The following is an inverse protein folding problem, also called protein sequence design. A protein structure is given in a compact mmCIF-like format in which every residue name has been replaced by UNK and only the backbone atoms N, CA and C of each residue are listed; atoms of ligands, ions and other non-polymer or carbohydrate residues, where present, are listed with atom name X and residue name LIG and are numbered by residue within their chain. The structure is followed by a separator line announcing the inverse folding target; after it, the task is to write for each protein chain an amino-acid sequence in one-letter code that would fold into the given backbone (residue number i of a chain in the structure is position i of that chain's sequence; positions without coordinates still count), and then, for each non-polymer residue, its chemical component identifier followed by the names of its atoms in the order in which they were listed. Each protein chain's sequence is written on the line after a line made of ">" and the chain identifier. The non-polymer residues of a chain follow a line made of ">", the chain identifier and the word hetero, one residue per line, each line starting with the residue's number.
data_IF_877072729751
#
_entry.id   IF_877072729751
#
_cell.length_a   1.000
_cell.length_b   1.000
_cell.length_c   1.000
_cell.angle_alpha   90.00
_cell.angle_beta   90.00
_cell.angle_gamma   90.00
#
_symmetry.space_group_name_H-M   'P 1'
#
loop_
_entity.id
_entity.type
_entity.pdbx_description
1 polymer ?
#
# COMPACT_ATOMS: atom_id res chain seq x y z
N UNK A 1 -9.96 33.81 0.73
CA UNK A 1 -9.16 33.30 1.73
C UNK A 1 -7.83 32.04 0.84
N UNK A 2 -6.64 32.62 1.09
CA UNK A 2 -5.36 31.57 0.58
C UNK A 2 -5.25 30.88 1.55
N UNK A 3 -5.64 29.41 1.60
CA UNK A 3 -5.17 28.70 2.50
C UNK A 3 -3.81 28.10 2.35
N UNK A 4 -3.20 28.41 3.28
CA UNK A 4 -1.70 27.88 2.78
C UNK A 4 -1.57 26.37 3.87
N UNK A 5 -1.30 25.56 2.84
CA UNK A 5 -1.09 23.95 2.95
C UNK A 5 0.41 24.16 3.61
N UNK A 6 1.11 23.45 4.78
CA UNK A 6 1.83 23.29 5.21
C UNK A 6 2.71 21.56 4.96
N UNK A 7 3.91 21.13 3.88
CA UNK A 7 4.10 19.93 3.68
C UNK A 7 5.63 20.05 4.67
N UNK A 8 5.73 18.13 5.53
CA UNK A 8 6.55 18.15 6.16
C UNK A 8 6.92 16.28 5.17
N UNK A 9 8.59 16.56 5.08
CA UNK A 9 9.10 15.37 4.65
C UNK A 9 9.98 14.30 5.82
N UNK A 10 9.31 13.17 5.82
CA UNK A 10 10.06 12.36 6.73
C UNK A 10 10.89 11.15 5.18
N UNK A 11 12.40 11.05 5.90
CA UNK A 11 13.20 10.47 5.35
C UNK A 11 13.97 9.15 6.27
N UNK A 12 14.06 7.92 5.76
CA UNK A 12 14.26 6.52 6.29
C UNK A 12 15.31 6.47 5.81
N UNK A 13 16.84 6.15 6.12
CA UNK A 13 17.99 5.51 5.37
C UNK A 13 17.97 3.99 4.88
N UNK A 14 17.91 3.62 4.27
CA UNK A 14 18.10 2.24 3.08
C UNK A 14 19.20 1.23 3.29
N UNK A 15 19.63 0.69 4.37
CA UNK A 15 20.78 -0.10 4.41
C UNK A 15 20.79 -1.41 3.57
N UNK A 16 21.66 -1.39 2.50
CA UNK A 16 21.91 -2.33 1.43
C UNK A 16 22.60 -3.44 1.86
N UNK A 17 22.04 -4.67 1.84
CA UNK A 17 23.00 -5.96 2.61
C UNK A 17 22.51 -7.43 1.85
N UNK A 18 22.74 -7.89 0.96
CA UNK A 18 22.62 -9.27 0.46
C UNK A 18 23.95 -9.94 0.69
N UNK A 19 23.09 -11.29 0.51
CA UNK A 19 24.30 -12.41 0.23
C UNK A 19 23.37 -13.48 -0.43
N UNK A 20 24.08 -14.12 -1.43
CA UNK A 20 23.21 -15.16 -2.48
C UNK A 20 23.59 -17.04 -1.70
N UNK A 21 22.54 -17.37 -1.94
CA UNK A 21 22.38 -18.92 -1.12
C UNK A 21 23.59 -19.86 -1.80
N UNK A 22 23.31 -20.83 -1.15
CA UNK A 22 23.65 -22.54 -1.62
C UNK A 22 23.08 -23.37 -1.04
N UNK A 23 22.14 -24.24 -2.21
CA UNK A 23 21.10 -24.93 -2.09
C UNK A 23 20.92 -26.40 -1.88
N UNK A 24 20.24 -27.57 -1.56
CA UNK A 24 19.72 -28.55 -2.32
C UNK A 24 18.37 -29.27 -2.01
N UNK A 25 18.55 -30.18 -2.88
CA UNK A 25 16.38 -30.39 -3.45
C UNK A 25 16.25 -31.88 -2.86
N UNK A 26 15.04 -31.81 -2.54
CA UNK A 26 14.68 -33.46 -1.94
C UNK A 26 13.29 -33.52 -2.30
N UNK A 27 12.84 -34.19 -3.50
CA UNK A 27 11.37 -34.64 -3.47
C UNK A 27 10.42 -35.46 -2.14
N UNK A 28 8.98 -35.61 -2.03
CA UNK A 28 8.75 -36.45 -1.45
C UNK A 28 7.34 -35.95 -1.52
N UNK A 29 6.25 -37.21 -1.60
CA UNK A 29 5.09 -37.24 -2.04
C UNK A 29 4.00 -36.84 -1.53
N UNK A 30 2.72 -36.68 -1.78
CA UNK A 30 1.33 -36.18 -1.34
C UNK A 30 0.51 -37.16 -0.56
N UNK A 31 0.01 -36.82 0.73
CA UNK A 31 -0.85 -37.48 1.32
C UNK A 31 -1.98 -36.46 1.64
N UNK A 32 -3.33 -36.33 0.88
CA UNK A 32 -4.42 -35.56 1.53
C UNK A 32 -4.65 -36.27 2.89
N UNK A 33 -5.05 -35.12 3.93
CA UNK A 33 -5.55 -35.18 4.66
C UNK A 33 -6.50 -33.43 4.80
N UNK A 34 -7.80 -33.52 5.00
CA UNK A 34 -8.39 -31.92 5.41
C UNK A 34 -7.97 -31.92 7.64
N UNK A 35 -7.66 -30.70 7.57
CA UNK A 35 -8.13 -30.82 8.88
C UNK A 35 -8.31 -29.35 9.17
N UNK A 36 -9.17 -28.59 9.99
CA UNK A 36 -9.01 -27.70 10.50
C UNK A 36 -7.53 -27.00 10.83
N UNK A 37 -7.71 -25.37 10.69
CA UNK A 37 -5.99 -25.06 11.32
C UNK A 37 -6.72 -24.61 12.89
N UNK A 38 -6.22 -25.63 13.74
CA UNK A 38 -5.73 -25.40 15.08
C UNK A 38 -5.00 -24.33 15.05
N UNK A 39 -4.68 -23.38 15.87
CA UNK A 39 -3.18 -22.39 15.99
C UNK A 39 -2.57 -23.26 16.90
N UNK A 40 -0.98 -23.56 16.20
CA UNK A 40 0.06 -24.02 16.28
C UNK A 40 0.68 -23.33 17.42
N UNK A 41 0.91 -23.38 18.42
CA UNK A 41 1.75 -22.32 19.56
C UNK A 41 3.37 -22.80 19.02
N UNK A 42 4.20 -21.94 18.50
CA UNK A 42 5.51 -22.22 17.51
C UNK A 42 6.23 -21.46 18.60
N UNK A 43 7.23 -22.20 19.42
CA UNK A 43 8.27 -21.07 20.42
C UNK A 43 9.17 -20.69 19.69
N UNK A 44 9.58 -19.35 20.34
CA UNK A 44 10.18 -18.44 19.47
C UNK A 44 11.32 -18.69 18.61
N UNK A 45 11.43 -18.43 17.71
CA UNK A 45 13.25 -18.28 17.06
C UNK A 45 12.96 -17.11 16.50
N UNK A 46 14.51 -16.35 16.79
CA UNK A 46 15.29 -15.00 16.33
C UNK A 46 15.12 -15.40 14.92
N UNK A 47 14.52 -14.28 14.37
CA UNK A 47 14.45 -14.39 12.77
C UNK A 47 15.78 -13.57 12.19
N UNK A 48 17.30 -13.55 12.73
CA UNK A 48 18.41 -13.05 12.53
C UNK A 48 18.60 -11.60 11.90
N UNK A 49 17.73 -10.37 12.28
CA UNK A 49 17.67 -9.13 12.46
C UNK A 49 17.86 -8.93 13.58
N UNK A 50 18.33 -7.82 13.89
CA UNK A 50 18.85 -6.70 15.03
C UNK A 50 18.26 -5.51 15.01
N UNK A 51 16.95 -5.13 15.90
CA UNK A 51 16.73 -4.39 16.31
C UNK A 51 17.21 -3.09 17.09
N UNK A 52 17.96 -1.60 16.08
CA UNK A 52 18.41 -0.64 16.80
C UNK A 52 17.50 0.36 17.52
N UNK A 53 16.48 -0.10 18.13
CA UNK A 53 15.55 0.79 18.98
C UNK A 53 15.59 0.73 20.53
N UNK A 54 16.27 -0.11 21.25
CA UNK A 54 16.43 -0.37 22.72
C UNK A 54 17.57 0.92 23.65
N UNK A 55 16.52 2.18 23.34
CA UNK A 55 17.40 3.01 24.23
C UNK A 55 17.02 3.00 25.51
N UNK A 56 17.75 2.94 26.28
CA UNK A 56 17.15 2.77 28.16
C UNK A 56 15.93 3.76 28.04
N UNK A 57 14.44 3.54 28.28
CA UNK A 57 13.74 4.57 28.48
C UNK A 57 12.86 4.70 27.62
N UNK A 58 13.13 4.09 26.15
CA UNK A 58 11.88 4.06 25.33
C UNK A 58 10.92 4.10 25.74
N UNK A 59 9.77 4.08 25.02
CA UNK A 59 8.25 3.30 25.54
C UNK A 59 7.95 2.04 25.04
N UNK A 60 7.85 1.24 25.96
CA UNK A 60 6.90 0.23 25.89
C UNK A 60 6.22 0.03 23.97
N UNK A 61 6.81 -1.26 23.71
CA UNK A 61 5.98 -1.23 22.19
C UNK A 61 6.45 -2.38 21.39
N UNK A 62 5.83 -2.82 20.31
CA UNK A 62 5.92 -3.96 19.80
C UNK A 62 6.35 -3.38 18.32
N UNK A 63 6.90 -4.40 17.44
CA UNK A 63 7.21 -3.96 15.97
C UNK A 63 6.31 -5.76 15.55
N UNK A 64 6.22 -4.36 14.17
CA UNK A 64 5.10 -5.32 13.32
C UNK A 64 5.71 -5.42 12.23
N UNK A 65 6.01 -6.57 11.22
CA UNK A 65 6.31 -6.60 10.27
C UNK A 65 5.49 -7.82 9.24
N UNK A 66 6.13 -8.18 7.94
CA UNK A 66 5.76 -9.50 7.19
C UNK A 66 7.34 -10.11 7.14
N UNK A 67 7.61 -11.13 7.32
CA UNK A 67 8.86 -12.20 6.64
C UNK A 67 8.40 -12.54 5.59
N UNK A 68 9.73 -13.50 4.86
CA UNK A 68 9.55 -14.18 4.04
C UNK A 68 9.01 -13.63 2.84
N UNK A 69 8.41 -14.35 1.65
CA UNK A 69 7.89 -13.77 0.52
C UNK A 69 6.91 -12.37 0.58
N UNK A 70 7.02 -11.37 1.28
CA UNK A 70 6.30 -10.36 1.54
C UNK A 70 5.79 -9.40 0.08
N UNK A 71 4.80 -9.40 0.15
CA UNK A 71 4.42 -7.84 -0.70
C UNK A 71 5.25 -7.62 -1.30
N UNK A 72 6.05 -6.94 -0.91
CA UNK A 72 7.45 -5.77 -1.42
C UNK A 72 8.34 -6.90 -2.28
N UNK A 73 8.47 -8.28 -2.03
CA UNK A 73 9.85 -8.95 -2.35
C UNK A 73 9.48 -9.07 -3.92
N UNK A 74 10.58 -8.60 -4.78
CA UNK A 74 11.39 -8.36 -5.68
C UNK A 74 12.08 -9.77 -6.37
N UNK A 75 12.44 -10.95 -5.46
CA UNK A 75 12.95 -11.73 -6.02
C UNK A 75 11.90 -13.12 -6.50
N UNK A 76 12.92 -14.19 -6.76
CA UNK A 76 12.28 -15.49 -7.23
C UNK A 76 12.28 -16.46 -6.38
N UNK A 77 12.44 -16.45 -5.09
CA UNK A 77 12.78 -16.95 -4.01
C UNK A 77 11.79 -17.10 -2.97
N UNK A 78 10.21 -18.27 -3.51
CA UNK A 78 9.52 -18.26 -2.38
C UNK A 78 10.03 -18.75 -1.43
N UNK A 79 9.94 -18.13 0.06
CA UNK A 79 9.35 -18.68 1.40
C UNK A 79 7.87 -18.56 1.73
N UNK A 80 7.87 -19.21 2.95
CA UNK A 80 6.38 -19.06 3.75
C UNK A 80 6.52 -17.59 4.49
N UNK A 81 5.31 -17.28 3.81
CA UNK A 81 4.95 -15.70 4.55
C UNK A 81 4.48 -15.12 5.80
N UNK A 82 5.23 -15.14 6.56
CA UNK A 82 4.45 -15.37 7.85
C UNK A 82 4.60 -13.51 8.82
N UNK A 83 3.13 -13.34 9.12
CA UNK A 83 3.00 -12.26 9.99
C UNK A 83 3.95 -12.34 11.23
N UNK A 84 4.95 -11.15 11.90
CA UNK A 84 4.82 -11.24 13.10
C UNK A 84 4.78 -10.09 13.70
N UNK A 85 5.26 -10.38 14.82
CA UNK A 85 5.29 -9.00 16.31
C UNK A 85 5.99 -9.65 16.95
N UNK A 86 6.69 -8.78 17.10
CA UNK A 86 8.22 -8.75 17.66
C UNK A 86 8.03 -7.63 18.80
N UNK A 87 8.90 -7.86 19.99
CA UNK A 87 9.21 -6.72 20.75
C UNK A 87 10.65 -6.30 20.12
N UNK A 88 11.13 -5.53 21.31
CA UNK A 88 12.02 -4.35 20.87
C UNK A 88 13.38 -5.10 20.97
N UNK A 89 13.53 -5.81 21.49
CA UNK A 89 15.04 -6.80 21.28
C UNK A 89 15.23 -7.93 20.44
N UNK A 90 13.64 -7.82 19.14
CA UNK A 90 13.89 -9.04 18.28
C UNK A 90 13.18 -10.15 18.68
N UNK A 91 12.52 -10.38 19.77
CA UNK A 91 11.77 -11.79 20.42
C UNK A 91 10.48 -11.65 19.68
N UNK A 92 10.04 -12.60 19.04
CA UNK A 92 8.90 -12.65 18.35
C UNK A 92 7.77 -13.32 19.51
N UNK A 93 6.28 -12.40 19.91
CA UNK A 93 5.58 -12.31 20.80
C UNK A 93 4.73 -12.77 19.97
N UNK A 94 4.22 -12.98 19.08
CA UNK A 94 3.20 -13.95 17.84
C UNK A 94 3.68 -13.77 16.55
N UNK A 95 3.11 -14.49 15.80
CA UNK A 95 3.47 -15.34 14.34
C UNK A 95 2.53 -15.81 13.93
N UNK A 96 1.82 -15.42 12.31
CA UNK A 96 0.97 -16.64 11.83
C UNK A 96 1.94 -16.52 10.30
N UNK A 97 2.33 -17.81 10.28
CA UNK A 97 2.24 -18.57 8.65
C UNK A 97 0.75 -18.42 8.10
N UNK A 98 1.18 -17.99 6.66
CA UNK A 98 0.15 -17.79 5.50
C UNK A 98 0.19 -19.30 4.62
N UNK A 99 -1.17 -19.38 3.93
CA UNK A 99 -1.26 -20.42 3.37
C UNK A 99 -0.36 -20.25 1.78
N UNK A 100 0.61 -21.67 1.39
CA UNK A 100 1.55 -21.59 0.62
C UNK A 100 0.25 -20.59 -1.06
N UNK A 101 1.59 -20.24 -1.34
CA UNK A 101 1.52 -19.16 -2.51
C UNK A 101 0.58 -17.71 -1.97
N UNK A 102 0.36 -17.67 -1.00
CA UNK A 102 -0.11 -16.49 -0.31
C UNK A 102 1.00 -15.37 -0.01
N UNK A 103 0.87 -14.21 0.16
CA UNK A 103 2.07 -13.02 0.76
C UNK A 103 0.98 -12.03 1.82
N UNK A 104 1.62 -10.93 2.12
CA UNK A 104 0.96 -9.74 3.28
C UNK A 104 1.48 -8.78 2.90
N UNK A 105 0.70 -7.69 3.31
CA UNK A 105 0.99 -6.22 3.46
C UNK A 105 0.09 -5.25 4.30
N UNK A 106 0.99 -4.38 5.17
CA UNK A 106 -0.40 -3.77 5.67
C UNK A 106 -0.46 -4.02 7.36
N UNK A 107 0.45 -5.27 7.68
CA UNK A 107 0.29 -5.39 9.15
C UNK A 107 0.51 -4.37 10.20
N UNK A 108 -0.34 -4.05 10.79
CA UNK A 108 -0.48 -2.96 11.97
C UNK A 108 -1.81 -2.75 12.79
N UNK A 109 -1.09 -2.05 13.98
CA UNK A 109 -2.54 -1.90 14.97
C UNK A 109 -3.22 -0.82 14.57
N UNK A 110 -4.71 -0.84 14.55
CA UNK A 110 -5.44 -0.11 13.99
C UNK A 110 -6.56 0.04 15.27
N UNK A 111 -7.77 0.73 15.31
CA UNK A 111 -8.69 0.71 16.34
C UNK A 111 -9.98 0.74 15.56
N UNK A 112 -10.70 -0.65 16.17
CA UNK A 112 -12.20 -0.56 16.14
C UNK A 112 -13.47 -0.53 17.02
N UNK A 113 -14.19 0.04 16.70
CA UNK A 113 -15.34 0.36 17.96
C UNK A 113 -14.46 0.81 19.40
N UNK A 114 -13.44 1.70 19.33
CA UNK A 114 -12.68 2.28 20.32
C UNK A 114 -11.64 1.15 21.34
N UNK A 115 -11.67 -0.25 20.54
CA UNK A 115 -10.85 -1.44 20.46
C UNK A 115 -9.15 -1.64 19.91
N UNK A 116 -8.78 -1.94 20.64
CA UNK A 116 -7.55 -2.18 19.58
C UNK A 116 -7.83 -3.26 18.74
N UNK A 117 -7.06 -3.10 17.43
CA UNK A 117 -6.80 -4.59 16.09
C UNK A 117 -6.08 -4.82 15.25
N UNK A 118 -5.65 -5.72 15.06
CA UNK A 118 -4.59 -6.41 14.65
C UNK A 118 -5.39 -6.43 12.55
N UNK A 119 -4.60 -5.47 11.77
CA UNK A 119 -5.00 -5.64 10.53
C UNK A 119 -4.28 -5.83 9.61
N UNK A 120 -4.40 -6.77 8.84
CA UNK A 120 -3.10 -6.70 7.64
C UNK A 120 -4.21 -7.14 5.81
N UNK A 121 -3.27 -6.92 4.88
CA UNK A 121 -3.93 -7.51 3.61
C UNK A 121 -3.44 -8.89 3.95
N UNK A 122 -4.13 -9.67 3.07
CA UNK A 122 -3.84 -10.86 2.82
C UNK A 122 -4.12 -11.73 1.41
N UNK A 123 -3.41 -12.24 0.36
CA UNK A 123 -3.89 -12.66 -1.30
C UNK A 123 -2.03 -12.71 -1.69
N UNK A 124 -2.84 -12.95 -3.10
CA UNK A 124 -1.62 -12.66 -4.58
C UNK A 124 -1.23 -11.43 -4.57
N UNK A 125 0.28 -11.98 -4.78
CA UNK A 125 1.17 -10.59 -5.84
C UNK A 125 1.11 -10.73 -6.80
N UNK A 126 0.09 -9.77 -7.77
CA UNK A 126 0.32 -9.88 -9.88
C UNK A 126 0.73 -8.70 -9.88
N UNK A 127 1.70 -8.38 -10.63
CA UNK A 127 2.29 -7.39 -11.35
C UNK A 127 2.33 -5.71 -10.56
N UNK A 128 2.70 -5.36 -9.67
CA UNK A 128 3.46 -4.86 -8.41
C UNK A 128 1.80 -4.92 -7.78
N UNK A 129 0.64 -5.17 -7.59
CA UNK A 129 -0.61 -5.15 -7.15
C UNK A 129 -0.93 -6.09 -6.69
N UNK A 130 -1.99 -6.26 -5.22
CA UNK A 130 -1.98 -7.71 -5.03
C UNK A 130 -3.74 -8.13 -5.40
N UNK A 131 -3.91 -9.45 -5.31
CA UNK A 131 -5.03 -9.51 -5.53
C UNK A 131 -5.22 -10.38 -3.74
N UNK A 132 -6.30 -9.80 -3.30
CA UNK A 132 -6.74 -10.35 -2.05
C UNK A 132 -7.26 -9.75 -1.36
N UNK A 133 -8.18 -10.22 0.26
CA UNK A 133 -8.35 -9.11 1.22
C UNK A 133 -8.09 -8.83 2.43
N UNK A 134 -8.74 -7.82 3.24
CA UNK A 134 -8.29 -7.18 4.00
C UNK A 134 -8.93 -7.86 5.43
N UNK A 135 -7.91 -8.27 6.38
CA UNK A 135 -8.32 -9.16 7.43
C UNK A 135 -8.08 -8.14 8.54
N UNK A 136 -9.44 -8.14 9.61
CA UNK A 136 -9.28 -7.82 11.12
C UNK A 136 -9.30 -8.85 12.27
N UNK A 137 -8.42 -8.73 13.37
CA UNK A 137 -8.41 -9.61 14.09
C UNK A 137 -8.54 -8.92 15.12
N UNK A 138 -8.66 -9.87 16.64
CA UNK A 138 -9.05 -9.01 18.04
C UNK A 138 -7.69 -8.65 18.62
N UNK A 139 -8.01 -8.36 20.25
CA UNK A 139 -6.40 -8.37 20.85
C UNK A 139 -6.39 -10.31 21.09
N UNK A 140 -6.97 -11.07 20.55
CA UNK A 140 -6.22 -12.36 21.20
C UNK A 140 -6.24 -12.92 19.78
N UNK A 141 -6.14 -12.43 18.63
CA UNK A 141 -5.44 -12.45 17.34
C UNK A 141 -6.78 -13.41 16.66
N UNK A 142 -7.88 -13.42 16.66
CA UNK A 142 -8.65 -14.03 16.01
C UNK A 142 -9.13 -13.54 15.29
N UNK A 143 -9.32 -13.99 13.88
CA UNK A 143 -9.75 -12.86 12.54
C UNK A 143 -11.43 -12.83 13.00
N UNK A 144 -11.64 -11.46 13.50
CA UNK A 144 -13.14 -11.23 13.59
C UNK A 144 -13.91 -10.60 12.66
N UNK A 145 -13.18 -10.15 11.36
CA UNK A 145 -13.81 -9.41 9.84
C UNK A 145 -12.84 -9.78 8.85
N UNK A 146 -13.29 -10.13 7.77
CA UNK A 146 -12.51 -10.23 6.00
C UNK A 146 -13.33 -9.47 5.19
N UNK A 147 -12.48 -8.34 4.75
CA UNK A 147 -13.22 -7.33 3.71
C UNK A 147 -12.68 -7.47 2.37
N UNK A 148 -13.59 -7.35 1.47
CA UNK A 148 -13.26 -6.82 0.18
C UNK A 148 -13.80 -5.43 -0.11
N UNK A 149 -13.32 -4.71 -0.86
CA UNK A 149 -13.87 -3.60 -1.51
C UNK A 149 -15.25 -3.63 -2.40
N UNK A 150 -16.04 -4.69 -2.42
CA UNK A 150 -17.03 -5.44 -2.74
C UNK A 150 -17.11 -5.57 -4.20
N UNK A 151 -18.57 -5.56 -4.50
CA UNK A 151 -18.78 -6.22 -6.03
C UNK A 151 -17.66 -7.24 -6.32
N UNK A 152 -17.12 -7.59 -7.42
CA UNK A 152 -16.14 -8.59 -7.77
C UNK A 152 -14.64 -8.24 -7.60
N UNK A 153 -14.41 -7.09 -7.11
CA UNK A 153 -13.28 -6.32 -6.70
C UNK A 153 -12.37 -6.76 -5.97
N UNK A 154 -10.89 -7.03 -6.09
CA UNK A 154 -10.08 -7.75 -4.55
C UNK A 154 -9.47 -6.63 -4.28
N UNK A 155 -9.09 -7.15 -3.05
CA UNK A 155 -7.99 -5.58 -2.12
C UNK A 155 -6.82 -5.90 -2.75
N UNK A 156 -6.32 -5.06 -2.90
CA UNK A 156 -4.93 -4.53 -3.02
C UNK A 156 -4.41 -4.52 -1.78
N UNK A 157 -2.62 -4.38 -2.30
CA UNK A 157 -1.35 -5.08 -1.33
C UNK A 157 -1.46 -3.64 -0.75
N UNK A 158 -1.57 -1.98 -1.09
CA UNK A 158 -0.61 -1.19 -0.55
C UNK A 158 -1.50 -0.26 0.26
N UNK A 159 -2.92 -0.65 0.54
CA UNK A 159 -3.99 0.45 1.25
C UNK A 159 -4.70 -0.37 2.03
N UNK A 160 -5.02 -0.30 3.50
CA UNK A 160 -5.98 -1.23 4.28
C UNK A 160 -5.94 -0.51 5.31
N UNK A 161 -6.84 0.59 5.56
CA UNK A 161 -6.89 1.50 6.80
C UNK A 161 -8.61 1.54 7.26
N UNK A 162 -8.73 1.56 8.85
CA UNK A 162 -9.70 1.38 9.21
C UNK A 162 -10.25 3.48 9.85
N UNK A 163 -11.10 3.89 9.78
CA UNK A 163 -11.77 4.74 10.36
C UNK A 163 -12.16 4.66 11.57
N UNK A 164 -11.90 6.36 12.55
CA UNK A 164 -12.52 6.13 13.94
C UNK A 164 -14.19 5.47 13.71
N UNK A 165 -15.29 5.54 12.84
CA UNK A 165 -16.21 5.59 12.93
C UNK A 165 -17.05 3.71 12.16
N UNK A 166 -15.99 2.99 11.64
CA UNK A 166 -16.07 1.86 11.72
C UNK A 166 -16.26 1.80 10.42
N UNK A 167 -15.63 2.71 9.63
CA UNK A 167 -15.45 2.37 7.85
C UNK A 167 -13.91 1.51 8.07
N UNK A 168 -13.58 1.05 7.00
CA UNK A 168 -12.34 0.72 6.51
C UNK A 168 -12.27 1.11 4.60
N UNK A 169 -11.18 2.13 4.17
CA UNK A 169 -10.64 3.01 3.13
C UNK A 169 -9.88 1.27 2.06
N UNK A 170 -9.93 0.96 1.31
CA UNK A 170 -9.73 -0.07 0.53
C UNK A 170 -9.21 0.54 -0.53
N UNK A 171 -7.89 -0.15 -1.02
CA UNK A 171 -7.62 0.16 -2.69
C UNK A 171 -8.10 -1.24 -3.51
N UNK A 172 -7.94 -0.97 -5.28
CA UNK A 172 -8.08 -1.96 -5.61
C UNK A 172 -7.78 -1.82 -7.27
N UNK A 173 -7.35 -2.62 -7.93
CA UNK A 173 -6.82 -2.34 -9.36
C UNK A 173 -7.45 -3.27 -10.38
N UNK A 174 -8.62 -3.13 -10.46
CA UNK A 174 -9.68 -3.50 -11.64
C UNK A 174 -8.81 -3.15 -12.82
N UNK A 175 -8.49 -4.33 -13.79
CA UNK A 175 -8.25 -4.53 -15.14
C UNK A 175 -9.56 -4.39 -16.22
N UNK A 176 -9.48 -3.42 -17.23
CA UNK A 176 -10.64 -2.59 -18.11
C UNK A 176 -9.96 -2.56 -18.74
N UNK A 177 -11.24 -2.25 -20.12
CA UNK A 177 -10.48 -2.07 -21.49
C UNK A 177 -10.47 -0.37 -21.56
N UNK A 178 -9.38 0.07 -22.43
CA UNK A 178 -9.51 1.44 -22.75
C UNK A 178 -8.36 1.56 -23.74
N UNK A 179 -9.36 3.31 -24.32
CA UNK A 179 -7.83 3.71 -25.45
C UNK A 179 -7.01 4.25 -24.91
N UNK A 180 -5.25 3.83 -25.10
CA UNK A 180 -4.43 4.57 -25.00
C UNK A 180 -3.30 5.14 -26.07
N UNK A 181 -4.33 5.27 -27.71
CA UNK A 181 -4.27 6.05 -28.39
C UNK A 181 -3.29 7.59 -28.09
N UNK A 182 -3.75 7.87 -27.05
CA UNK A 182 -3.42 9.53 -26.26
C UNK A 182 -1.82 9.52 -26.06
N UNK A 183 -1.54 8.14 -25.44
CA UNK A 183 -0.31 7.71 -25.01
C UNK A 183 0.34 6.73 -25.65
N UNK A 184 0.33 7.10 -27.07
CA UNK A 184 1.23 5.64 -28.20
C UNK A 184 0.89 4.55 -27.82
N UNK A 185 -0.57 4.24 -27.31
CA UNK A 185 -0.72 2.62 -27.12
C UNK A 185 -2.20 2.26 -28.02
N UNK A 186 -2.38 1.10 -28.00
CA UNK A 186 -3.56 0.67 -28.78
C UNK A 186 -4.41 1.10 -27.97
N UNK A 187 -5.64 1.01 -29.35
CA UNK A 187 -7.05 1.64 -29.39
C UNK A 187 -8.26 0.21 -28.06
N UNK A 188 -7.72 -0.96 -28.28
CA UNK A 188 -8.11 -1.57 -27.36
C UNK A 188 -7.20 -2.13 -26.49
N UNK A 189 -6.37 -1.52 -25.70
CA UNK A 189 -5.27 -1.13 -24.24
C UNK A 189 -6.09 -2.20 -23.13
N UNK A 190 -5.58 -2.41 -22.22
CA UNK A 190 -6.01 -2.60 -20.92
C UNK A 190 -5.13 -1.76 -20.07
N UNK A 191 -5.74 -1.27 -19.17
CA UNK A 191 -5.39 -0.51 -17.96
C UNK A 191 -5.54 -0.91 -16.46
N UNK A 192 -4.86 -0.82 -15.53
CA UNK A 192 -5.35 -0.54 -14.24
C UNK A 192 -6.18 0.56 -14.05
N UNK A 193 -7.51 0.20 -13.90
CA UNK A 193 -8.27 1.65 -13.17
C UNK A 193 -8.15 1.43 -11.24
N UNK A 194 -7.13 1.99 -10.78
CA UNK A 194 -6.98 2.06 -9.57
C UNK A 194 -8.59 2.66 -8.99
N UNK A 195 -8.82 2.19 -8.06
CA UNK A 195 -9.97 2.42 -7.22
C UNK A 195 -10.03 2.57 -5.78
N UNK A 196 -10.48 3.39 -5.30
CA UNK A 196 -10.24 3.56 -3.98
C UNK A 196 -11.87 3.74 -3.09
N UNK A 197 -12.17 2.56 -2.25
CA UNK A 197 -13.00 2.28 -2.14
C UNK A 197 -13.54 2.34 -0.28
N UNK A 198 -14.99 2.31 0.14
CA UNK A 198 -14.86 3.16 1.62
C UNK A 198 -16.27 1.91 2.15
N UNK A 199 -15.66 0.97 2.92
CA UNK A 199 -16.39 -0.37 2.99
C UNK A 199 -16.92 0.04 4.69
N UNK A 200 -18.30 -0.18 4.82
CA UNK A 200 -18.84 -0.59 6.15
C UNK A 200 -18.40 -1.79 6.64
N UNK A 201 -17.59 -1.75 7.47
CA UNK A 201 -16.88 -2.95 8.14
C UNK A 201 -18.34 -4.01 9.35
N UNK A 202 -18.96 -3.59 9.80
CA UNK A 202 -20.48 -4.03 10.06
C UNK A 202 -21.07 -4.66 9.56
N UNK A 203 -21.55 -3.90 8.44
CA UNK A 203 -22.66 -4.63 7.08
C UNK A 203 -21.81 -4.99 6.16
N UNK A 204 -20.22 -4.89 5.63
CA UNK A 204 -19.54 -5.55 4.82
C UNK A 204 -20.15 -4.89 3.39
N UNK A 205 -21.16 -3.71 3.69
CA UNK A 205 -21.28 -3.22 2.12
C UNK A 205 -20.58 -1.85 1.84
N UNK A 206 -20.36 -1.74 0.68
CA UNK A 206 -19.29 -0.35 -0.24
C UNK A 206 -20.69 0.86 -0.20
N UNK A 207 -19.85 1.94 0.45
CA UNK A 207 -20.50 2.92 0.65
C UNK A 207 -20.16 3.98 -0.29
N UNK A 208 -19.00 3.81 -1.12
CA UNK A 208 -18.53 4.77 -1.78
C UNK A 208 -17.26 4.09 -2.65
N UNK A 209 -17.61 4.02 -3.99
CA UNK A 209 -16.16 3.98 -4.87
C UNK A 209 -15.96 5.69 -5.74
N UNK A 210 -14.64 5.00 -5.86
CA UNK A 210 -14.32 6.71 -7.25
C UNK A 210 -12.61 5.45 -7.67
N UNK A 211 -12.86 6.09 -9.04
CA UNK A 211 -12.00 5.09 -9.83
C UNK A 211 -11.60 6.24 -10.68
N UNK A 212 -9.77 5.89 -11.05
CA UNK A 212 -9.25 7.00 -11.32
C UNK A 212 -9.52 7.28 -13.17
N UNK A 213 -9.81 6.37 -13.84
CA UNK A 213 -9.74 6.26 -14.97
C UNK A 213 -11.12 7.26 -15.09
N UNK A 214 -12.27 7.58 -14.50
CA UNK A 214 -13.18 8.51 -14.56
C UNK A 214 -12.95 9.70 -14.38
N UNK A 215 -11.85 10.16 -13.88
CA UNK A 215 -11.19 11.52 -13.28
C UNK A 215 -10.21 11.91 -13.54
N UNK A 216 -9.11 11.06 -13.79
CA UNK A 216 -7.66 11.50 -14.25
C UNK A 216 -7.50 10.66 -15.77
N UNK A 217 -7.23 11.86 -16.78
CA UNK A 217 -6.95 11.22 -17.95
C UNK A 217 -5.28 10.62 -17.84
N UNK A 218 -5.97 9.57 -18.80
CA UNK A 218 -4.49 8.78 -18.81
C UNK A 218 -3.00 9.56 -19.01
N UNK A 219 -3.79 10.28 -20.46
CA UNK A 219 -2.13 11.34 -20.79
C UNK A 219 -1.54 12.16 -20.02
N UNK A 220 -2.08 12.21 -18.39
CA UNK A 220 -1.12 12.90 -17.22
C UNK A 220 0.10 11.79 -16.88
N UNK A 221 -0.32 10.41 -17.09
CA UNK A 221 0.74 9.56 -17.08
C UNK A 221 1.78 9.64 -17.11
N UNK A 222 3.10 9.80 -17.03
CA UNK A 222 4.68 9.79 -17.30
C UNK A 222 5.23 8.12 -18.26
N UNK A 223 4.16 7.34 -17.62
CA UNK A 223 4.53 5.59 -18.26
C UNK A 223 4.11 5.90 -19.24
N UNK A 224 5.37 4.84 -19.98
CA UNK A 224 5.14 4.25 -21.53
C UNK A 224 4.63 2.99 -20.51
N UNK A 225 3.29 2.89 -22.37
CA UNK A 225 2.97 1.66 -22.77
C UNK A 225 4.00 0.42 -23.16
N UNK A 226 3.35 -0.26 -22.74
CA UNK A 226 4.01 -1.49 -23.73
C UNK A 226 3.23 -2.37 -23.97
N UNK A 227 3.70 -2.50 -25.38
CA UNK A 227 2.86 -3.68 -25.73
C UNK A 227 2.28 -5.52 -25.55
N UNK A 228 0.98 -5.54 -25.34
CA UNK A 228 0.72 -7.11 -24.62
C UNK A 228 0.71 -6.93 -22.80
N UNK A 229 0.98 -5.70 -22.31
CA UNK A 229 0.56 -5.26 -21.00
C UNK A 229 -0.22 -4.48 -20.48
N UNK A 230 -1.36 -4.89 -19.33
CA UNK A 230 -1.62 -3.94 -18.94
C UNK A 230 -1.34 -2.63 -18.37
N UNK A 231 -1.67 -1.40 -18.84
CA UNK A 231 -1.22 -0.03 -18.24
C UNK A 231 -1.28 0.29 -16.52
N UNK A 232 -0.39 0.55 -16.02
CA UNK A 232 -0.46 1.08 -14.72
C UNK A 232 -0.30 2.43 -15.24
N UNK A 233 -1.51 3.16 -15.56
CA UNK A 233 -1.23 4.81 -15.14
C UNK A 233 -0.80 5.54 -14.23
N UNK A 234 -1.87 4.54 -12.83
CA UNK A 234 -1.97 5.88 -11.83
C UNK A 234 -1.42 5.40 -10.25
N UNK A 235 -1.04 3.46 -10.41
CA UNK A 235 -0.20 2.94 -8.98
C UNK A 235 -0.52 3.80 -7.96
N UNK A 236 -1.98 3.70 -7.56
CA UNK A 236 -2.58 3.95 -6.16
C UNK A 236 -2.06 2.92 -4.80
N UNK A 237 -1.16 4.29 -3.86
CA UNK A 237 -0.85 3.14 -3.02
C UNK A 237 -0.76 3.89 -1.74
N UNK A 238 -1.70 5.16 -1.15
CA UNK A 238 -1.90 5.04 -0.01
C UNK A 238 -3.53 5.95 0.04
N UNK A 239 -4.82 6.07 0.83
CA UNK A 239 -5.74 6.55 1.18
C UNK A 239 -5.99 6.94 2.72
N UNK A 240 -6.33 8.01 2.81
CA UNK A 240 -6.49 8.66 4.60
C UNK A 240 -8.00 9.43 3.83
N UNK A 241 -8.18 9.81 5.56
CA UNK A 241 -9.55 10.89 5.71
C UNK A 241 -9.14 11.85 5.90
N UNK A 242 -9.22 13.12 5.12
CA UNK A 242 -8.86 14.52 5.67
C UNK A 242 -9.38 14.65 6.81
N UNK A 243 -9.42 15.88 7.67
CA UNK A 243 -10.17 15.95 8.70
C UNK A 243 -11.68 16.63 8.60
N UNK A 244 -12.34 16.53 7.43
CA UNK A 244 -13.35 16.92 6.49
C UNK A 244 -13.77 15.79 6.54
N UNK A 245 -13.34 15.18 6.43
CA UNK A 245 -14.14 13.32 5.57
C UNK A 245 -14.05 12.88 4.41
N UNK A 246 -13.55 13.94 3.64
CA UNK A 246 -12.93 13.63 2.45
C UNK A 246 -11.97 12.45 1.95
N UNK A 247 -11.32 12.10 1.02
CA UNK A 247 -10.36 10.88 0.59
C UNK A 247 -9.23 11.81 0.46
N UNK A 248 -8.31 11.38 1.06
CA UNK A 248 -6.82 12.11 0.23
C UNK A 248 -6.12 10.65 -0.03
N UNK A 249 -5.78 10.46 -1.53
CA UNK A 249 -5.00 9.34 -1.87
C UNK A 249 -3.69 9.72 -3.02
N UNK A 250 -3.28 9.06 -2.76
CA UNK A 250 -1.67 9.00 -3.26
C UNK A 250 -1.24 8.31 -4.32
N UNK A 251 -1.05 9.11 -5.64
CA UNK A 251 -0.98 7.83 -6.97
C UNK A 251 0.53 8.09 -7.48
N UNK A 252 0.60 7.29 -7.15
CA UNK A 252 2.79 7.14 -7.07
C UNK A 252 3.16 7.22 -8.48
N UNK A 253 2.58 6.84 -9.61
CA UNK A 253 3.35 6.62 -10.92
C UNK A 253 3.03 8.36 -11.56
N UNK A 254 1.81 9.07 -11.12
CA UNK A 254 1.57 10.55 -11.47
C UNK A 254 2.42 11.37 -10.78
N UNK A 255 2.69 11.22 -9.90
CA UNK A 255 3.79 11.66 -8.64
C UNK A 255 2.78 12.98 -7.92
N UNK A 256 1.75 12.36 -7.64
CA UNK A 256 0.57 13.67 -7.75
C UNK A 256 -0.73 12.92 -6.08
N UNK A 257 -1.22 13.50 -5.13
CA UNK A 257 -2.03 13.30 -4.49
C UNK A 257 -3.13 14.17 -4.55
N UNK A 258 -4.33 13.72 -4.29
CA UNK A 258 -5.67 14.16 -4.70
C UNK A 258 -6.32 14.04 -3.83
N UNK A 259 -7.23 15.52 -3.22
CA UNK A 259 -8.40 15.20 -2.54
C UNK A 259 -9.30 15.01 -3.12
N UNK A 260 -10.55 14.20 -2.61
CA UNK A 260 -11.87 13.84 -3.70
C UNK A 260 -12.92 14.08 -2.48
N UNK A 261 -13.90 14.41 -2.67
CA UNK A 261 -14.94 14.87 -2.36
C UNK A 261 -16.00 13.73 -2.07
N UNK A 262 -15.99 12.90 -0.69
CA UNK A 262 -16.64 12.27 -0.66
C UNK A 262 -17.75 11.40 -1.05
N UNK A 263 -18.67 12.61 -1.04
CA UNK A 263 -20.09 12.97 -1.18
C UNK A 263 -20.40 12.76 -2.83
N UNK A 264 -19.56 13.64 -3.42
CA UNK A 264 -19.79 13.50 -5.13
C UNK A 264 -18.77 13.24 -5.82
N UNK A 265 -17.21 12.65 -5.61
CA UNK A 265 -16.63 12.08 -6.42
C UNK A 265 -15.74 13.41 -7.39
N UNK A 266 -16.12 14.46 -6.81
CA UNK A 266 -14.86 15.62 -7.56
C UNK A 266 -13.69 15.58 -6.63
N UNK A 267 -12.98 16.06 -7.53
CA UNK A 267 -11.43 16.43 -6.79
C UNK A 267 -12.01 17.62 -6.41
N UNK A 268 -11.16 17.77 -5.33
CA UNK A 268 -10.92 19.13 -4.77
C UNK A 268 -10.03 20.27 -4.88
N UNK A 269 -8.93 19.41 -5.15
CA UNK A 269 -7.68 19.95 -5.52
C UNK A 269 -6.51 18.31 -5.60
N UNK A 270 -5.46 18.91 -5.79
CA UNK A 270 -4.42 17.87 -6.55
C UNK A 270 -3.13 18.76 -6.01
N UNK A 271 -1.98 17.98 -5.28
CA UNK A 271 -1.34 18.45 -4.97
C UNK A 271 0.44 17.44 -6.06
N UNK A 272 1.38 18.26 -6.54
CA UNK A 272 1.69 17.46 -7.29
C UNK A 272 1.73 17.43 -8.70
N UNK A 273 2.63 16.55 -9.71
CA UNK A 273 2.58 16.31 -10.80
C UNK A 273 2.29 17.48 -12.00
N UNK A 274 1.81 16.91 -12.85
CA UNK A 274 1.57 17.79 -13.88
C UNK A 274 0.26 19.08 -13.78
N UNK A 275 -0.57 18.59 -13.18
CA UNK A 275 -2.01 19.74 -13.14
C UNK A 275 -2.17 20.16 -11.51
N UNK A 276 -1.26 20.22 -10.99
CA UNK A 276 -0.99 20.55 -9.23
C UNK A 276 -2.37 21.81 -9.07
N UNK A 277 -2.88 22.11 -8.06
CA UNK A 277 -3.94 23.29 -8.24
C UNK A 277 -3.09 24.21 -7.30
N UNK A 278 -2.19 23.87 -6.79
CA UNK A 278 -0.86 24.55 -5.73
C UNK A 278 0.27 25.03 -6.56
N UNK A 279 0.22 26.42 -6.19
CA UNK A 279 1.75 27.13 -6.45
C UNK A 279 2.57 26.65 -5.52
N UNK A 280 3.51 25.80 -6.11
CA UNK A 280 4.79 24.87 -5.01
C UNK A 280 6.12 25.75 -4.49
N UNK A 281 5.93 26.46 -3.78
CA UNK A 281 7.28 26.87 -3.54
C UNK A 281 9.05 26.93 -3.74
N UNK A 282 9.66 27.32 -3.98
CA UNK A 282 11.31 27.14 -4.00
C UNK A 282 11.63 25.93 -3.65
N UNK A 283 11.60 24.62 -4.32
CA UNK A 283 12.59 23.54 -3.85
C UNK A 283 11.34 22.12 -2.88
N UNK A 284 10.37 22.50 -3.06
CA UNK A 284 8.95 21.97 -2.71
C UNK A 284 8.51 20.71 -3.98
N UNK A 285 9.41 19.72 -4.31
CA UNK A 285 9.22 18.74 -5.16
C UNK A 285 9.17 17.43 -4.53
N UNK A 286 8.27 16.81 -4.64
CA UNK A 286 8.20 14.99 -3.97
C UNK A 286 8.37 14.39 -5.73
N UNK A 287 8.59 13.30 -5.32
CA UNK A 287 7.88 12.22 -6.54
C UNK A 287 7.66 10.69 -6.25
N UNK A 288 6.88 9.98 -6.67
CA UNK A 288 6.50 8.41 -6.38
C UNK A 288 6.38 8.52 -4.99
N UNK A 289 5.82 9.34 -4.13
CA UNK A 289 5.49 9.51 -2.74
C UNK A 289 4.58 8.04 -2.10
N UNK A 290 4.54 7.89 -0.74
CA UNK A 290 3.82 6.82 -0.22
C UNK A 290 3.13 7.24 1.20
N UNK A 291 2.25 6.60 1.54
CA UNK A 291 1.80 7.40 2.59
C UNK A 291 1.21 8.58 3.18
N UNK A 292 0.28 8.98 2.34
CA UNK A 292 -0.28 10.18 2.46
C UNK A 292 -1.33 10.10 3.62
N UNK A 293 -1.24 11.38 4.53
CA UNK A 293 -2.01 11.40 5.50
C UNK A 293 -2.07 13.34 6.02
N UNK A 294 -3.68 12.96 6.48
CA UNK A 294 -3.60 14.95 6.63
C UNK A 294 -3.54 15.11 8.15
N UNK A 295 -2.43 15.23 9.28
CA UNK A 295 -3.01 14.98 10.42
C UNK A 295 -3.72 16.29 10.74
N UNK A 296 -4.09 17.20 10.03
CA UNK A 296 -4.48 18.92 10.56
C UNK A 296 -5.25 19.29 8.73
N UNK A 297 -6.11 20.36 8.73
CA UNK A 297 -6.74 20.86 7.52
C UNK A 297 -5.39 21.49 6.61
N UNK A 298 -4.51 21.76 7.32
CA UNK A 298 -3.50 22.76 6.66
C UNK A 298 -1.80 22.06 6.57
N UNK A 299 -2.29 20.75 6.68
CA UNK A 299 -1.07 19.73 6.91
C UNK A 299 -1.26 18.55 5.93
N UNK A 300 -0.34 18.40 4.80
CA UNK A 300 -0.12 16.99 4.32
C UNK A 300 1.20 16.77 4.66
N UNK A 301 1.28 14.91 5.31
CA UNK A 301 2.55 14.52 5.76
C UNK A 301 2.55 13.10 4.10
N UNK A 302 3.77 12.98 3.69
CA UNK A 302 3.92 11.98 2.91
C UNK A 302 5.35 11.20 2.96
N UNK A 303 5.75 9.93 2.91
CA UNK A 303 7.40 9.69 2.28
C UNK A 303 7.71 9.57 0.91
N UNK A 304 8.00 10.29 0.58
CA UNK A 304 9.15 11.40 -0.37
C UNK A 304 10.37 10.08 -0.70
N UNK A 305 9.82 9.44 -1.58
CA UNK A 305 11.22 8.31 -2.40
C UNK A 305 11.79 9.21 -3.26
N UNK A 306 10.90 9.88 -3.89
CA UNK A 306 12.16 10.72 -4.92
C UNK A 306 12.87 10.34 -6.17
N UNK A 307 12.90 8.48 -5.83
CA UNK A 307 13.54 7.95 -7.10
C UNK A 307 12.69 6.69 -7.39
N UNK A 308 12.45 6.22 -7.72
CA UNK A 308 12.25 4.86 -8.83
C UNK A 308 13.62 3.75 -9.08
N UNK A 309 14.24 2.47 -8.87
CA UNK A 309 15.58 1.98 -9.60
C UNK A 309 15.48 1.72 -10.99
N UNK A 310 16.36 2.09 -12.09
CA UNK A 310 16.39 1.03 -13.17
C UNK A 310 15.57 1.76 -14.12
N UNK A 311 14.91 2.44 -14.45
CA UNK A 311 14.59 3.27 -15.72
C UNK A 311 14.56 4.82 -15.43
N UNK A 312 15.41 5.47 -15.63
CA UNK A 312 15.34 6.98 -15.89
C UNK A 312 14.47 7.51 -16.58
N UNK A 313 13.85 7.72 -16.90
CA UNK A 313 13.91 9.24 -17.76
C UNK A 313 13.33 10.21 -16.56
N UNK A 314 13.63 10.80 -15.28
CA UNK A 314 13.91 12.03 -15.24
C UNK A 314 15.23 12.57 -15.27
N UNK A 315 15.69 13.06 -16.34
CA UNK A 315 16.80 13.61 -16.29
C UNK A 315 17.00 14.83 -15.71
N UNK A 316 17.17 15.35 -15.39
CA UNK A 316 17.61 16.29 -14.33
C UNK A 316 18.43 16.79 -15.68
N UNK A 317 18.11 17.99 -16.36
CA UNK A 317 18.86 18.96 -17.22
C UNK A 317 19.64 19.57 -16.50
N UNK A 318 20.76 19.37 -16.41
CA UNK A 318 21.89 20.59 -15.75
C UNK A 318 21.12 21.94 -16.41
N UNK A 319 20.79 22.88 -15.82
CA UNK A 319 21.51 24.27 -16.11
C UNK A 319 23.13 24.34 -15.51
N UNK A 320 23.74 24.58 -16.09
CA UNK A 320 24.65 25.59 -16.07
C UNK A 320 24.92 26.64 -17.31
N UNK A 321 25.86 27.72 -17.07
CA UNK A 321 25.65 28.66 -17.30
C UNK A 321 26.79 29.06 -18.38
N UNK A 322 26.26 29.94 -19.40
CA UNK A 322 26.74 31.28 -20.29
C UNK A 322 25.85 31.49 -21.09
#
# INVERSE_FOLDING_TARGET
>A
MTSELRISRRQLGVATGGILAGGLIAVGTRGHKSANPAASAVSPQSLGYTINVDQPGGAPGYVFFVSGTTAAHLGNVSRPCVLVVADKAGHVVWQRELPAGETAGNLRVQRYRGKPVLTWWQGRKQSGHGLGASYIADEHYNVISTLTPGGELSSDMHEFRLTPDGRALITSYPEVAADLTAIGGPRDGRVYNCTASVVDVATKQTLFQWDALSHIPISDSPARCTAGQTFDAYHMNSIAMDPAGNLVISMRALSTVFNVDYRTGAINWRLGGKRSTFALGDGVEFAYQHDVEMPDAATVTLFDNHYEGSRGTWAMVPCRPA
#
